data_IF_764022507835
#
_entry.id   IF_764022507835
#
_cell.length_a   1.000
_cell.length_b   1.000
_cell.length_c   1.000
_cell.angle_alpha   90.00
_cell.angle_beta   90.00
_cell.angle_gamma   90.00
#
_symmetry.space_group_name_H-M   'P 1'
#
loop_
_entity.id
_entity.type
_entity.pdbx_description
1 polymer ?
#
# COMPACT_ATOMS: atom_id res chain seq x y z
N UNK A 1 -13.05 19.76 61.20
CA UNK A 1 -14.49 19.62 61.13
C UNK A 1 -14.66 20.03 59.86
N UNK A 2 -14.01 20.09 58.81
CA UNK A 2 -14.42 18.44 57.80
C UNK A 2 -15.56 19.48 56.71
N UNK A 3 -15.35 19.83 56.05
CA UNK A 3 -14.56 18.81 54.20
C UNK A 3 -15.96 17.72 54.35
N UNK A 4 -16.78 18.35 54.30
CA UNK A 4 -17.98 17.47 53.29
C UNK A 4 -19.26 18.28 52.29
N UNK A 5 -18.56 18.79 50.98
CA UNK A 5 -19.26 19.59 50.32
C UNK A 5 -19.17 19.64 48.47
N UNK A 6 -17.60 19.40 48.74
CA UNK A 6 -17.38 18.92 47.67
C UNK A 6 -16.77 17.26 46.94
N UNK A 7 -17.32 16.33 47.88
CA UNK A 7 -17.08 15.08 48.12
C UNK A 7 -18.31 14.57 47.00
N UNK A 8 -19.76 14.90 47.34
CA UNK A 8 -20.73 14.93 46.97
C UNK A 8 -21.02 15.57 45.26
N UNK A 9 -20.38 16.55 45.23
CA UNK A 9 -20.81 16.98 43.76
C UNK A 9 -19.68 16.15 42.94
N UNK A 10 -18.55 15.46 43.24
CA UNK A 10 -17.81 15.20 42.12
C UNK A 10 -18.24 13.44 42.13
N UNK A 11 -18.90 13.27 42.83
CA UNK A 11 -19.51 11.81 42.66
C UNK A 11 -20.68 11.80 42.34
N UNK A 12 -21.54 12.97 42.42
CA UNK A 12 -22.46 13.42 41.40
C UNK A 12 -22.33 13.50 40.35
N UNK A 13 -21.25 14.44 39.75
CA UNK A 13 -20.76 14.60 38.51
C UNK A 13 -20.10 13.32 37.76
N UNK A 14 -19.73 12.65 38.73
CA UNK A 14 -19.16 10.87 38.33
C UNK A 14 -20.51 10.08 37.75
N UNK A 15 -21.48 9.97 38.88
CA UNK A 15 -22.86 9.28 38.73
C UNK A 15 -23.49 10.24 37.11
N UNK A 16 -23.39 11.29 37.00
CA UNK A 16 -24.08 11.84 35.64
C UNK A 16 -23.60 11.77 34.64
N UNK A 17 -21.90 11.75 34.92
CA UNK A 17 -21.11 11.22 33.73
C UNK A 17 -21.18 9.52 33.22
N UNK A 18 -22.28 8.92 34.08
CA UNK A 18 -22.94 7.59 33.87
C UNK A 18 -23.97 7.54 33.24
N UNK A 19 -24.53 8.83 32.88
CA UNK A 19 -26.05 8.92 32.08
C UNK A 19 -26.23 9.17 30.70
N UNK A 20 -24.96 8.09 30.51
CA UNK A 20 -24.95 7.47 28.63
C UNK A 20 -25.31 5.74 29.50
N UNK A 21 -26.66 5.20 30.37
CA UNK A 21 -26.86 3.95 30.10
C UNK A 21 -27.23 3.68 29.37
N UNK A 22 -27.28 3.13 28.13
CA UNK A 22 -27.81 2.13 28.07
C UNK A 22 -26.83 1.13 28.39
N UNK A 23 -27.58 0.08 28.52
CA UNK A 23 -27.15 -1.38 29.26
C UNK A 23 -26.48 -1.59 28.68
N UNK A 24 -25.08 -1.79 28.99
CA UNK A 24 -24.11 -2.63 28.24
C UNK A 24 -24.74 -3.60 27.53
N UNK A 25 -25.51 -5.08 28.03
CA UNK A 25 -25.82 -5.59 27.56
C UNK A 25 -27.18 -5.41 26.04
N UNK A 26 -28.07 -4.09 26.28
CA UNK A 26 -28.45 -3.73 25.98
C UNK A 26 -27.54 -2.90 24.21
N UNK A 27 -26.84 -2.63 24.01
CA UNK A 27 -25.68 -2.58 23.32
C UNK A 27 -25.12 -3.18 22.58
N UNK A 28 -24.41 -4.37 23.24
CA UNK A 28 -23.98 -5.82 22.82
C UNK A 28 -25.76 -6.49 21.48
N UNK A 29 -26.71 -6.38 22.28
CA UNK A 29 -27.85 -6.85 21.56
C UNK A 29 -28.47 -5.89 20.18
N UNK A 30 -27.97 -4.76 20.60
CA UNK A 30 -28.15 -3.65 19.37
C UNK A 30 -27.45 -3.83 18.32
N UNK A 31 -25.84 -3.90 18.71
CA UNK A 31 -24.98 -4.20 17.38
C UNK A 31 -24.94 -5.63 16.98
N UNK A 32 -25.56 -6.65 17.53
CA UNK A 32 -25.88 -7.77 16.99
C UNK A 32 -27.00 -8.02 15.89
N UNK A 33 -28.10 -7.30 16.74
CA UNK A 33 -29.46 -6.93 15.83
C UNK A 33 -28.54 -6.27 14.27
N UNK A 34 -27.71 -5.35 14.59
CA UNK A 34 -27.57 -4.29 13.66
C UNK A 34 -26.53 -5.00 12.55
N UNK A 35 -26.13 -5.95 13.11
CA UNK A 35 -25.02 -6.74 12.12
C UNK A 35 -25.32 -8.49 11.79
N UNK A 36 -26.99 -8.32 11.67
CA UNK A 36 -27.58 -9.87 12.24
C UNK A 36 -27.31 -11.09 10.63
N UNK A 37 -26.43 -9.94 9.70
CA UNK A 37 -26.16 -10.43 8.36
C UNK A 37 -24.78 -11.52 8.40
N UNK A 38 -24.11 -11.58 9.66
CA UNK A 38 -23.09 -12.13 10.04
C UNK A 38 -22.74 -12.22 11.47
N UNK A 39 -22.40 -13.80 11.77
CA UNK A 39 -23.04 -14.68 12.72
C UNK A 39 -22.55 -13.39 14.00
N UNK A 40 -22.29 -12.56 14.46
CA UNK A 40 -21.58 -11.32 15.79
C UNK A 40 -22.33 -12.06 16.86
N UNK A 41 -21.23 -13.47 17.05
CA UNK A 41 -21.23 -13.53 18.51
C UNK A 41 -21.14 -12.71 19.61
N UNK A 42 -21.41 -13.59 20.53
CA UNK A 42 -21.47 -11.80 22.09
C UNK A 42 -20.04 -11.39 22.30
N UNK A 43 -18.96 -12.40 22.49
CA UNK A 43 -17.74 -11.78 22.45
C UNK A 43 -17.27 -10.75 21.69
N UNK A 44 -17.48 -11.24 20.07
CA UNK A 44 -17.00 -10.26 19.53
C UNK A 44 -17.46 -8.61 19.21
N UNK A 45 -18.91 -8.95 19.51
CA UNK A 45 -19.72 -7.40 19.96
C UNK A 45 -19.05 -6.64 21.04
N UNK A 46 -19.00 -7.50 22.20
CA UNK A 46 -18.80 -6.92 23.74
C UNK A 46 -16.83 -6.40 23.43
N UNK A 47 -15.72 -7.53 22.56
CA UNK A 47 -14.96 -6.79 22.07
C UNK A 47 -14.98 -5.17 21.22
N UNK A 48 -15.74 -5.22 20.56
CA UNK A 48 -15.84 -3.95 19.33
C UNK A 48 -15.99 -2.62 20.31
N UNK A 49 -17.22 -3.06 20.96
CA UNK A 49 -17.79 -2.16 21.68
C UNK A 49 -16.77 -1.01 22.97
N UNK A 50 -15.85 -2.31 23.39
CA UNK A 50 -15.15 -2.25 24.69
C UNK A 50 -13.70 -1.18 23.67
N UNK A 51 -13.38 -1.47 22.94
CA UNK A 51 -12.46 -0.91 21.73
C UNK A 51 -12.62 0.48 21.75
N UNK A 52 -14.10 0.67 21.73
CA UNK A 52 -14.75 2.00 21.20
C UNK A 52 -15.25 2.75 22.33
N UNK A 53 -15.10 2.21 23.20
CA UNK A 53 -15.62 3.44 24.66
C UNK A 53 -16.92 3.21 24.59
N UNK A 54 -17.74 2.08 24.34
CA UNK A 54 -18.85 1.38 24.36
C UNK A 54 -19.93 2.62 23.34
N UNK A 55 -19.40 3.05 22.12
CA UNK A 55 -20.22 4.01 21.31
C UNK A 55 -20.25 3.40 20.04
N UNK A 56 -21.60 2.63 20.41
CA UNK A 56 -22.18 1.67 19.18
C UNK A 56 -21.88 2.31 17.63
N UNK A 57 -21.83 3.06 17.13
CA UNK A 57 -21.45 4.10 16.65
C UNK A 57 -20.02 4.05 15.50
N UNK A 58 -19.24 4.03 16.38
CA UNK A 58 -18.22 3.93 16.11
C UNK A 58 -17.52 2.21 16.19
N UNK A 59 -18.18 1.34 17.16
CA UNK A 59 -18.15 -0.31 17.12
C UNK A 59 -18.52 -1.20 15.99
N UNK A 60 -19.61 0.08 15.50
CA UNK A 60 -19.97 -0.53 14.40
C UNK A 60 -19.09 -0.44 13.12
N UNK A 61 -18.66 0.89 12.68
CA UNK A 61 -17.21 1.11 11.80
C UNK A 61 -16.25 0.60 12.03
N UNK A 62 -15.73 -0.26 13.06
CA UNK A 62 -14.89 -0.73 13.15
C UNK A 62 -15.00 -2.00 12.99
N UNK A 63 -16.20 -2.66 12.94
CA UNK A 63 -16.85 -4.08 12.71
C UNK A 63 -16.31 -3.83 11.36
N UNK A 64 -17.26 -3.28 10.42
CA UNK A 64 -17.17 -3.49 9.15
C UNK A 64 -16.00 -3.00 8.60
N UNK A 65 -14.84 -1.98 9.21
CA UNK A 65 -13.52 -1.93 8.83
C UNK A 65 -12.57 -3.57 8.85
N UNK A 66 -12.86 -3.83 9.77
CA UNK A 66 -12.25 -5.63 10.21
C UNK A 66 -13.01 -6.54 9.41
N UNK A 67 -14.15 -6.72 9.12
CA UNK A 67 -15.12 -7.71 8.34
C UNK A 67 -14.98 -7.25 6.55
N UNK A 68 -14.93 -5.86 6.44
CA UNK A 68 -14.51 -5.62 5.30
C UNK A 68 -13.94 -6.54 3.84
N UNK A 69 -14.96 -7.16 3.06
CA UNK A 69 -14.21 -8.27 2.08
C UNK A 69 -13.06 -7.77 1.35
N UNK A 70 -13.39 -6.65 1.32
CA UNK A 70 -12.01 -5.55 -0.01
C UNK A 70 -11.25 -5.05 0.80
N UNK A 71 -10.16 -6.04 1.99
CA UNK A 71 -8.71 -5.04 2.30
C UNK A 71 -8.35 -4.80 1.19
N UNK A 72 -7.78 -4.08 0.66
CA UNK A 72 -6.62 -3.70 -0.47
C UNK A 72 -5.61 -4.53 0.11
N UNK A 73 -4.69 -5.25 -0.78
CA UNK A 73 -3.24 -5.58 -0.96
C UNK A 73 -2.57 -4.28 -0.29
N UNK A 74 -1.21 -4.75 0.58
CA UNK A 74 0.01 -3.71 0.98
C UNK A 74 0.95 -4.24 -0.01
N UNK A 75 1.62 -3.14 -0.57
CA UNK A 75 3.05 -3.26 -1.13
C UNK A 75 4.06 -2.16 -0.29
N UNK A 76 5.35 -2.61 -0.22
CA UNK A 76 6.31 -1.68 0.18
C UNK A 76 7.55 -1.70 -0.88
N UNK A 77 7.80 -0.64 -1.29
CA UNK A 77 9.05 -0.35 -2.06
C UNK A 77 10.23 -0.64 -1.17
N UNK A 78 10.88 -1.55 -1.91
CA UNK A 78 12.73 -1.38 -0.98
C UNK A 78 13.41 -0.66 -1.33
N UNK A 79 13.45 -0.92 -2.09
CA UNK A 79 14.92 -0.17 -3.32
C UNK A 79 14.54 0.46 -4.78
N UNK A 80 15.66 1.21 -5.50
CA UNK A 80 15.41 0.95 -6.91
C UNK A 80 16.57 0.30 -7.49
N UNK A 81 16.51 -1.14 -7.84
CA UNK A 81 17.76 -2.02 -8.53
C UNK A 81 17.88 -1.37 -10.09
N UNK A 82 17.96 -0.18 -10.52
CA UNK A 82 17.84 0.83 -12.21
C UNK A 82 19.83 0.33 -11.89
N UNK A 83 20.56 -0.67 -12.82
CA UNK A 83 21.47 -0.36 -13.01
C UNK A 83 21.94 1.04 -13.85
N UNK A 84 22.86 1.83 -13.40
CA UNK A 84 23.33 3.17 -13.64
C UNK A 84 22.76 4.29 -12.70
N UNK A 85 21.95 4.04 -12.05
CA UNK A 85 20.85 5.20 -11.03
C UNK A 85 22.03 6.41 -11.00
N UNK A 86 21.72 7.34 -11.22
CA UNK A 86 21.92 8.71 -11.07
C UNK A 86 22.24 9.08 -12.37
N UNK A 87 22.71 8.43 -13.76
CA UNK A 87 23.24 9.23 -14.34
C UNK A 87 22.10 9.19 -15.79
N UNK A 88 22.53 10.06 -16.44
CA UNK A 88 21.17 10.79 -17.53
C UNK A 88 21.54 10.04 -18.76
N UNK A 89 19.79 9.83 -19.30
CA UNK A 89 19.78 9.41 -20.32
C UNK A 89 20.18 10.33 -21.71
N UNK A 90 20.32 9.76 -23.08
CA UNK A 90 20.14 10.83 -23.84
C UNK A 90 18.53 11.10 -24.59
N UNK A 91 18.40 11.82 -25.25
CA UNK A 91 17.14 12.18 -26.14
C UNK A 91 16.66 10.57 -26.75
N UNK A 92 15.04 10.21 -26.90
CA UNK A 92 14.86 9.64 -27.40
C UNK A 92 15.16 8.13 -26.85
N UNK A 93 15.78 7.36 -26.13
CA UNK A 93 16.72 6.62 -25.72
C UNK A 93 15.75 5.47 -24.82
N UNK A 94 16.17 4.10 -25.61
CA UNK A 94 15.17 3.11 -24.57
C UNK A 94 15.89 2.44 -23.22
N UNK A 95 15.70 2.75 -22.03
CA UNK A 95 15.73 1.82 -21.22
C UNK A 95 15.27 1.84 -20.23
N UNK A 96 16.01 0.54 -19.08
CA UNK A 96 15.27 0.04 -18.25
C UNK A 96 15.29 0.49 -16.83
N UNK A 97 14.21 0.72 -16.09
CA UNK A 97 14.12 1.05 -14.54
C UNK A 97 13.80 -0.47 -13.65
N UNK A 98 14.46 -0.55 -13.40
CA UNK A 98 13.85 -2.02 -12.30
C UNK A 98 13.49 -1.66 -10.72
N UNK A 99 12.09 -2.10 -9.84
CA UNK A 99 12.54 -1.90 -8.41
C UNK A 99 11.92 -2.91 -8.03
N UNK A 100 12.81 -3.17 -7.04
CA UNK A 100 12.83 -4.28 -5.39
C UNK A 100 11.54 -3.98 -4.78
N UNK A 101 10.59 -4.98 -4.68
CA UNK A 101 9.23 -4.63 -4.06
C UNK A 101 8.94 -6.33 -3.55
N UNK A 102 8.18 -5.43 -2.37
CA UNK A 102 7.36 -6.29 -1.43
C UNK A 102 6.19 -6.37 -0.83
N UNK A 103 5.13 -7.83 -1.12
CA UNK A 103 4.08 -7.88 0.12
C UNK A 103 4.18 -7.74 1.73
N UNK A 104 3.70 -6.21 1.85
CA UNK A 104 3.92 -6.01 3.09
C UNK A 104 2.74 -6.61 4.24
N UNK A 105 1.76 -7.24 3.24
CA UNK A 105 0.37 -7.18 4.11
C UNK A 105 0.65 -8.25 5.05
N UNK A 106 -0.30 -9.01 4.82
CA UNK A 106 -0.95 -10.51 5.71
C UNK A 106 -1.39 -11.23 4.66
N UNK A 107 -2.11 -10.81 3.67
CA UNK A 107 -2.22 -12.12 2.66
C UNK A 107 -1.97 -11.75 1.45
N UNK A 108 -1.92 -13.17 0.60
CA UNK A 108 -1.34 -13.23 -0.63
C UNK A 108 -1.67 -12.20 -1.71
N UNK A 109 -1.04 -11.44 -2.36
CA UNK A 109 -1.84 -10.70 -3.65
C UNK A 109 -2.81 -11.26 -4.63
N UNK A 110 -3.66 -10.87 -4.17
CA UNK A 110 -4.68 -11.39 -5.73
C UNK A 110 -4.01 -11.09 -7.50
N UNK A 111 -4.85 -12.47 -7.93
CA UNK A 111 -4.07 -12.39 -9.54
C UNK A 111 -4.61 -11.54 -10.07
N UNK A 112 -3.51 -11.19 -11.26
CA UNK A 112 -4.34 -10.55 -12.45
C UNK A 112 -4.05 -8.67 -11.93
N UNK A 113 -3.23 -8.45 -10.88
CA UNK A 113 -2.73 -7.07 -10.32
C UNK A 113 -1.50 -7.01 -11.13
N UNK A 114 -1.46 -5.50 -11.14
CA UNK A 114 -0.57 -4.37 -11.82
C UNK A 114 -0.20 -3.18 -11.43
N UNK A 115 1.32 -3.11 -11.73
CA UNK A 115 1.82 -1.77 -11.68
C UNK A 115 1.41 -1.00 -12.82
N UNK A 116 0.90 -0.23 -12.69
CA UNK A 116 -0.18 0.76 -13.76
C UNK A 116 0.56 2.39 -13.66
N UNK A 117 0.99 3.04 -14.63
CA UNK A 117 1.40 4.35 -14.85
C UNK A 117 0.13 5.21 -14.17
N UNK A 118 -0.14 6.46 -13.42
CA UNK A 118 -1.10 7.15 -12.59
C UNK A 118 -0.97 8.66 -13.10
N UNK A 119 0.40 8.79 -13.14
CA UNK A 119 0.54 10.77 -13.76
C UNK A 119 1.98 10.85 -13.94
N UNK A 120 2.05 12.22 -14.73
CA UNK A 120 3.62 12.40 -15.50
C UNK A 120 3.48 11.80 -16.83
N UNK A 121 4.54 12.39 -16.82
CA UNK A 121 5.02 12.04 -18.46
C UNK A 121 5.00 10.60 -18.73
N UNK A 122 4.49 10.21 -20.01
CA UNK A 122 4.51 8.47 -20.77
C UNK A 122 5.69 8.87 -21.26
N UNK A 123 6.55 7.26 -20.75
CA UNK A 123 7.70 6.96 -21.40
C UNK A 123 7.89 5.86 -22.12
N UNK A 124 7.39 5.75 -22.77
CA UNK A 124 6.93 4.62 -24.02
C UNK A 124 5.10 3.93 -23.77
N UNK A 125 5.06 3.25 -24.75
CA UNK A 125 3.93 2.51 -24.90
C UNK A 125 2.98 1.58 -23.56
N UNK A 126 4.39 1.38 -22.69
CA UNK A 126 4.00 0.83 -22.18
C UNK A 126 3.82 1.62 -20.43
N UNK A 127 1.89 0.97 -20.36
CA UNK A 127 1.68 1.58 -19.47
C UNK A 127 1.09 0.85 -18.11
N UNK A 128 1.04 -0.58 -18.47
CA UNK A 128 0.97 -1.29 -17.42
C UNK A 128 1.59 -2.91 -17.02
N UNK A 129 2.27 -3.38 -16.47
CA UNK A 129 2.68 -4.27 -16.04
C UNK A 129 2.32 -5.62 -14.86
N UNK A 130 1.77 -6.62 -15.59
CA UNK A 130 1.92 -7.23 -15.03
C UNK A 130 2.68 -8.00 -13.93
N UNK A 131 2.43 -8.27 -12.19
CA UNK A 131 2.64 -8.46 -10.92
C UNK A 131 2.17 -9.98 -10.92
N UNK A 132 2.79 -11.04 -10.04
CA UNK A 132 3.28 -11.75 -9.90
C UNK A 132 2.27 -12.04 -8.24
N UNK A 133 1.87 -12.88 -7.81
CA UNK A 133 0.78 -13.02 -6.56
C UNK A 133 2.13 -13.65 -6.03
N UNK A 134 2.33 -12.64 -4.94
CA UNK A 134 3.12 -12.59 -3.58
C UNK A 134 2.31 -13.39 -2.41
N UNK A 135 2.88 -14.04 -1.61
CA UNK A 135 2.68 -14.47 -0.23
C UNK A 135 3.23 -13.35 0.57
N UNK A 136 2.53 -13.39 1.73
CA UNK A 136 3.15 -12.16 2.93
C UNK A 136 4.74 -12.30 2.68
N UNK A 137 5.31 -10.96 2.85
CA UNK A 137 7.08 -11.20 3.13
C UNK A 137 7.35 -11.60 2.27
N UNK A 138 6.90 -12.24 0.93
CA UNK A 138 7.84 -12.40 -0.15
C UNK A 138 8.20 -11.11 -1.22
N UNK A 139 8.79 -11.32 -1.75
CA UNK A 139 9.51 -9.86 -2.53
C UNK A 139 10.20 -10.28 -4.30
N UNK A 140 9.98 -9.33 -5.10
CA UNK A 140 10.40 -9.54 -6.69
C UNK A 140 10.51 -8.22 -7.42
N UNK A 141 11.64 -8.32 -8.61
CA UNK A 141 12.04 -7.31 -8.60
C UNK A 141 10.76 -6.88 -9.94
N UNK A 142 10.43 -5.97 -10.38
CA UNK A 142 9.25 -5.54 -11.64
C UNK A 142 9.63 -4.52 -12.07
N UNK A 143 10.16 -4.57 -13.65
CA UNK A 143 11.19 -4.05 -14.33
C UNK A 143 9.98 -3.54 -15.74
N UNK A 144 10.38 -1.59 -16.44
CA UNK A 144 9.52 -1.82 -16.94
C UNK A 144 10.78 -0.98 -17.93
N UNK A 145 10.53 -1.30 -19.24
CA UNK A 145 11.47 -0.32 -20.46
C UNK A 145 10.70 0.81 -21.27
N UNK A 146 11.27 1.95 -20.72
CA UNK A 146 10.48 3.11 -21.03
C UNK A 146 11.37 3.36 -21.91
N UNK A 147 11.01 5.02 -22.68
CA UNK A 147 11.60 5.74 -23.97
C UNK A 147 12.22 6.97 -22.89
N UNK A 148 13.02 7.35 -23.60
CA UNK A 148 13.05 8.71 -23.05
C UNK A 148 12.54 10.24 -23.70
N UNK A 149 12.38 11.39 -23.00
CA UNK A 149 11.67 12.25 -24.16
C UNK A 149 13.12 12.80 -24.89
N UNK A 150 12.05 12.93 -26.07
CA UNK A 150 13.59 14.29 -27.07
C UNK A 150 13.72 15.51 -26.74
N UNK A 151 12.92 15.83 -25.47
CA UNK A 151 13.89 17.17 -25.16
C UNK A 151 14.46 17.21 -23.84
N UNK A 152 15.52 18.25 -23.79
CA UNK A 152 16.50 17.73 -22.27
C UNK A 152 15.73 18.53 -21.38
N UNK A 153 15.94 17.51 -20.03
CA UNK A 153 15.21 18.32 -18.92
C UNK A 153 15.03 17.42 -17.85
N UNK A 154 14.94 17.45 -16.40
CA UNK A 154 14.16 16.67 -16.16
C UNK A 154 12.46 15.96 -16.06
N UNK A 155 12.52 14.82 -16.22
CA UNK A 155 11.02 14.06 -16.36
C UNK A 155 10.76 13.62 -15.19
N UNK A 156 9.65 13.31 -14.35
CA UNK A 156 8.70 12.21 -13.95
C UNK A 156 8.02 11.55 -13.99
N UNK A 157 7.56 9.95 -13.96
CA UNK A 157 6.79 9.66 -13.71
C UNK A 157 6.09 8.86 -12.89
N UNK A 158 4.74 8.74 -12.79
CA UNK A 158 4.64 7.91 -10.57
C UNK A 158 3.57 6.85 -11.70
N UNK A 159 3.78 5.92 -10.90
CA UNK A 159 3.07 4.06 -10.72
C UNK A 159 3.02 4.14 -9.96
N UNK A 160 1.86 3.18 -9.88
CA UNK A 160 1.44 2.61 -8.53
C UNK A 160 1.03 1.65 -8.58
N UNK A 161 0.32 0.43 -7.92
CA UNK A 161 -0.04 -0.78 -7.96
C UNK A 161 -1.52 -0.46 -7.61
N UNK A 162 -2.03 -1.59 -8.84
CA UNK A 162 -3.21 -1.47 -9.54
C UNK A 162 -4.31 -2.87 -8.90
N UNK A 163 -5.53 -3.14 -8.52
CA UNK A 163 -6.01 -4.35 -7.99
C UNK A 163 -7.36 -4.12 -9.35
N UNK A 164 -7.41 -5.75 -9.89
CA UNK A 164 -8.33 -6.09 -11.31
C UNK A 164 -9.94 -4.96 -10.99
N UNK A 165 -10.01 -4.40 -9.54
CA UNK A 165 -11.21 -3.51 -9.99
C UNK A 165 -11.14 -2.05 -10.39
N UNK A 166 -9.52 -2.11 -10.34
CA UNK A 166 -8.89 -0.07 -10.56
C UNK A 166 -8.46 -0.02 -9.33
N UNK A 167 -8.80 -0.43 -8.26
CA UNK A 167 -8.42 0.64 -6.97
C UNK A 167 -6.61 0.26 -6.55
N UNK A 168 -6.47 1.56 -6.28
CA UNK A 168 -4.96 1.19 -6.07
C UNK A 168 -4.51 1.31 -4.55
N UNK A 169 -3.37 0.42 -4.51
CA UNK A 169 -2.67 0.27 -3.58
C UNK A 169 -1.29 0.22 -3.20
N UNK A 170 -0.76 0.50 -2.45
CA UNK A 170 0.66 0.38 -1.78
C UNK A 170 1.77 1.57 -2.29
N UNK A 171 2.99 1.56 -2.05
CA UNK A 171 3.33 3.29 -1.92
C UNK A 171 3.64 2.89 -3.51
N UNK A 172 3.99 4.36 -4.04
CA UNK A 172 4.24 5.08 -5.14
C UNK A 172 5.30 4.89 -5.55
N UNK A 173 5.26 4.52 -7.18
CA UNK A 173 6.71 4.63 -7.11
C UNK A 173 7.31 5.77 -8.18
N UNK A 174 8.01 6.24 -8.14
CA UNK A 174 8.58 7.11 -9.05
C UNK A 174 9.96 7.07 -10.02
N UNK A 175 9.56 7.35 -11.29
CA UNK A 175 10.81 7.20 -12.05
C UNK A 175 11.09 8.63 -12.33
N UNK A 176 12.21 9.32 -11.64
CA UNK A 176 12.70 10.56 -12.05
C UNK A 176 14.12 10.46 -13.05
N UNK A 177 14.32 11.02 -14.12
CA UNK A 177 15.49 10.78 -14.96
C UNK A 177 15.34 12.45 -15.77
N UNK A 178 16.67 12.32 -15.76
CA UNK A 178 17.40 13.45 -16.39
C UNK A 178 17.90 13.19 -17.89
N UNK A 179 17.33 13.54 -18.91
CA UNK A 179 17.70 13.44 -20.40
C UNK A 179 18.55 14.66 -20.30
N UNK A 180 19.82 14.36 -21.24
CA UNK A 180 20.89 14.67 -21.23
C UNK A 180 21.92 14.53 -22.41
N UNK A 181 22.48 15.37 -23.23
CA UNK A 181 23.05 14.86 -24.66
C UNK A 181 24.13 14.06 -24.63
N UNK A 182 25.05 13.59 -23.29
CA UNK A 182 25.90 13.15 -23.03
C UNK A 182 25.41 12.16 -21.78
N UNK A 183 23.85 11.39 -21.86
CA UNK A 183 23.39 10.29 -21.42
C UNK A 183 24.16 9.09 -21.16
N UNK A 184 24.77 8.45 -20.14
CA UNK A 184 25.41 7.17 -20.34
C UNK A 184 24.52 6.04 -19.86
N UNK A 185 23.39 5.98 -18.89
CA UNK A 185 22.60 5.12 -18.62
C UNK A 185 22.40 3.77 -19.67
N UNK A 186 21.89 3.84 -21.02
CA UNK A 186 21.65 2.74 -21.50
C UNK A 186 22.61 2.26 -21.89
N UNK A 187 23.88 2.85 -22.22
CA UNK A 187 25.22 2.23 -22.63
C UNK A 187 25.58 1.72 -21.42
N UNK A 188 25.75 2.20 -20.22
CA UNK A 188 25.62 0.97 -19.02
C UNK A 188 24.79 0.02 -18.52
N UNK A 189 23.78 0.10 -19.09
CA UNK A 189 22.95 -0.94 -19.12
C UNK A 189 22.70 -2.53 -20.60
N UNK A 190 23.77 -1.48 -21.24
CA UNK A 190 23.93 -2.53 -22.66
C UNK A 190 25.37 -3.49 -21.96
N UNK A 191 26.71 -2.55 -21.39
CA UNK A 191 27.45 -3.09 -21.13
C UNK A 191 27.30 -4.28 -20.43
N UNK A 192 26.09 -3.90 -19.24
CA UNK A 192 26.21 -5.05 -17.80
C UNK A 192 25.09 -5.92 -18.58
N UNK A 193 24.49 -6.09 -19.35
CA UNK A 193 23.77 -7.22 -20.37
C UNK A 193 24.70 -8.25 -20.81
N UNK A 194 26.14 -7.54 -21.45
CA UNK A 194 27.12 -8.19 -21.92
C UNK A 194 27.69 -8.91 -21.30
N UNK A 195 28.02 -8.23 -20.12
CA UNK A 195 29.41 -9.24 -18.80
C UNK A 195 28.49 -10.94 -18.15
N UNK A 196 26.78 -10.11 -18.10
CA UNK A 196 26.17 -11.29 -17.52
C UNK A 196 26.07 -12.25 -18.53
N UNK A 197 25.49 -12.06 -19.41
CA UNK A 197 25.41 -13.21 -21.06
C UNK A 197 27.33 -13.91 -20.64
N UNK A 198 27.96 -13.06 -21.04
CA UNK A 198 29.06 -13.61 -21.15
C UNK A 198 29.86 -15.11 -19.59
N UNK A 199 29.28 -14.31 -18.64
CA UNK A 199 29.40 -15.74 -17.89
C UNK A 199 28.62 -16.81 -17.51
N UNK A 200 27.57 -16.75 -18.32
CA UNK A 200 26.76 -18.16 -18.52
C UNK A 200 27.20 -19.10 -19.15
N UNK A 201 28.01 -18.63 -20.28
CA UNK A 201 28.60 -19.13 -21.14
C UNK A 201 29.59 -20.11 -20.76
N UNK A 202 30.48 -19.77 -19.89
CA UNK A 202 31.47 -20.73 -19.29
C UNK A 202 31.28 -21.81 -18.32
N UNK A 203 30.03 -21.40 -17.80
CA UNK A 203 29.65 -22.53 -16.82
C UNK A 203 28.55 -23.94 -17.53
N UNK A 204 28.87 -24.05 -19.11
CA UNK A 204 28.21 -25.05 -19.53
C UNK A 204 28.96 -25.94 -20.33
N UNK A 205 30.45 -26.29 -20.00
CA UNK A 205 31.40 -26.43 -20.63
C UNK A 205 32.24 -27.78 -19.80
#
# INVERSE_FOLDING_TARGET
MDVDNDFDDQNLLQQFSCMGTTDKDDLVKQLQRLLAGSQLNEATATFFLDMNNWNLQAAICSYFDFESPFKLPCMTLLYDSTIGEGESVSPNTKFRKSWHVMNSGNEQWPDGICLQYTSGVIMGDCTRIPVPSLAPKESTELSVVLVSPGELGVYESKWRMMTTTGSYFGDIIWIIVTVSESGTLAVTQQLHQLSTSQSNDVQMC
#
